data_IF_949237404008
#
_entry.id   IF_949237404008
#
_cell.length_a   1.000
_cell.length_b   1.000
_cell.length_c   1.000
_cell.angle_alpha   90.00
_cell.angle_beta   90.00
_cell.angle_gamma   90.00
#
_symmetry.space_group_name_H-M   'P 1'
#
loop_
_entity.id
_entity.type
_entity.pdbx_description
1 polymer ?
#
# COMPACT_ATOMS: atom_id res chain seq x y z
N UNK A 1 6.11 -18.29 7.38
CA UNK A 1 5.54 -16.67 6.58
C UNK A 1 4.38 -16.74 7.75
N UNK A 2 4.39 -15.80 8.60
CA UNK A 2 3.34 -14.86 9.33
C UNK A 2 2.24 -14.54 8.19
N UNK A 3 1.41 -14.19 8.61
CA UNK A 3 0.21 -13.44 7.85
C UNK A 3 -0.31 -12.49 8.17
N UNK A 4 -0.17 -11.05 7.51
CA UNK A 4 -0.44 -9.99 7.60
C UNK A 4 -1.85 -9.21 6.89
N UNK A 5 -2.23 -8.76 7.15
CA UNK A 5 -3.37 -7.75 6.71
C UNK A 5 -3.12 -6.59 6.50
N UNK A 6 -3.51 -5.98 5.40
CA UNK A 6 -2.73 -4.91 4.63
C UNK A 6 -3.73 -4.16 3.78
N UNK A 7 -4.43 -3.11 4.67
CA UNK A 7 -5.32 -1.95 4.49
C UNK A 7 -5.10 -0.62 3.89
N UNK A 8 -5.78 -0.51 2.77
CA UNK A 8 -5.36 0.20 1.88
C UNK A 8 -6.34 1.43 1.57
N UNK A 9 -6.27 2.22 1.77
CA UNK A 9 -7.73 3.60 2.00
C UNK A 9 -6.98 5.09 1.21
N UNK A 10 -7.96 5.52 0.70
CA UNK A 10 -7.58 6.50 -0.49
C UNK A 10 -8.90 7.23 -0.69
N UNK A 11 -8.57 8.32 -2.19
CA UNK A 11 -10.04 9.07 -2.40
C UNK A 11 -10.42 7.88 -3.11
N UNK A 12 -11.93 7.78 -3.01
CA UNK A 12 -12.42 6.42 -4.12
C UNK A 12 -12.06 5.68 -4.14
N UNK A 13 -10.92 5.22 -2.89
CA UNK A 13 -10.39 3.60 -3.10
C UNK A 13 -10.48 3.24 -1.42
N UNK A 14 -11.01 1.58 -1.70
CA UNK A 14 -11.11 0.86 -0.28
C UNK A 14 -10.95 -0.32 -0.45
N UNK A 15 -9.75 -0.99 0.19
CA UNK A 15 -9.21 -2.57 -0.47
C UNK A 15 -8.13 -2.72 0.80
N UNK A 16 -8.49 -4.29 0.67
CA UNK A 16 -8.37 -5.12 1.81
C UNK A 16 -7.51 -6.29 1.55
N UNK A 17 -6.27 -6.82 1.71
CA UNK A 17 -5.49 -8.22 1.14
C UNK A 17 -5.10 -8.52 2.15
N UNK A 18 -4.94 -10.39 2.28
CA UNK A 18 -4.51 -10.60 3.28
C UNK A 18 -3.09 -11.54 2.44
N UNK A 19 -2.18 -11.47 3.15
CA UNK A 19 -1.04 -11.87 2.58
C UNK A 19 -0.34 -12.59 3.23
N UNK A 20 0.81 -13.40 3.03
CA UNK A 20 1.91 -14.46 3.50
C UNK A 20 3.38 -14.09 3.48
N UNK A 21 3.94 -13.11 4.37
CA UNK A 21 5.26 -12.75 3.96
C UNK A 21 6.62 -13.58 5.21
N UNK A 22 7.51 -13.43 5.24
CA UNK A 22 8.54 -13.83 6.13
C UNK A 22 8.66 -13.04 7.08
N UNK A 23 8.47 -11.72 6.71
CA UNK A 23 8.27 -10.44 8.02
C UNK A 23 7.74 -9.31 7.42
N UNK A 24 7.71 -8.38 8.25
CA UNK A 24 7.04 -7.21 8.59
C UNK A 24 7.47 -5.91 7.43
N UNK A 25 8.87 -6.06 7.29
CA UNK A 25 9.72 -5.64 6.42
C UNK A 25 8.97 -6.05 4.98
N UNK A 26 9.15 -7.00 4.50
CA UNK A 26 8.32 -7.77 3.24
C UNK A 26 7.23 -7.31 3.04
N UNK A 27 6.09 -7.34 4.12
CA UNK A 27 4.94 -7.25 4.04
C UNK A 27 4.43 -5.38 3.68
N UNK A 28 5.60 -4.48 4.16
CA UNK A 28 5.99 -3.20 3.88
C UNK A 28 6.23 -3.02 2.40
N UNK A 29 6.72 -4.12 2.05
CA UNK A 29 7.48 -3.61 0.64
C UNK A 29 6.34 -4.25 -0.53
N UNK A 30 5.66 -4.94 -0.12
CA UNK A 30 4.33 -5.33 -0.88
C UNK A 30 3.37 -4.42 -1.23
N UNK A 31 3.03 -3.86 0.43
CA UNK A 31 1.91 -2.82 0.52
C UNK A 31 2.33 -1.52 -0.31
N UNK A 32 3.56 -1.26 -0.50
CA UNK A 32 4.23 0.07 -0.97
C UNK A 32 4.00 -0.31 -2.52
N UNK A 33 4.75 -1.63 -3.11
CA UNK A 33 4.77 -2.03 -4.53
C UNK A 33 2.96 -2.07 -5.19
N UNK A 34 2.19 -2.69 -3.98
CA UNK A 34 0.90 -2.94 -4.74
C UNK A 34 -0.11 -1.71 -4.43
N UNK A 35 0.02 -0.20 -3.68
CA UNK A 35 -0.20 0.87 -3.30
C UNK A 35 0.23 1.66 -4.23
N UNK A 36 1.72 1.66 -4.85
CA UNK A 36 2.28 2.54 -6.42
C UNK A 36 1.38 2.02 -7.31
N UNK A 37 1.12 0.59 -7.82
CA UNK A 37 0.16 0.21 -8.89
C UNK A 37 -1.28 0.71 -8.86
N UNK A 38 -1.87 0.97 -8.06
CA UNK A 38 -2.97 1.31 -7.71
C UNK A 38 -3.15 3.14 -7.96
N UNK A 39 -2.04 3.31 -7.43
CA UNK A 39 -1.70 5.30 -8.21
C UNK A 39 -2.01 5.69 -9.60
N UNK A 40 -1.04 4.12 -9.97
CA UNK A 40 -0.45 4.38 -11.26
C UNK A 40 -1.85 4.00 -12.27
N UNK A 41 -2.40 3.17 -11.59
CA UNK A 41 -3.67 2.31 -12.24
C UNK A 41 -4.79 3.74 -12.55
N UNK A 42 -4.71 4.98 -11.94
CA UNK A 42 -5.85 5.85 -12.16
C UNK A 42 -5.92 6.90 -13.61
N UNK A 43 -4.22 6.41 -14.12
CA UNK A 43 -4.60 6.61 -15.62
C UNK A 43 -3.37 7.76 -16.29
N UNK A 44 -3.70 8.15 -17.43
CA UNK A 44 -3.01 8.77 -18.25
C UNK A 44 -2.80 10.55 -17.94
N UNK A 45 -3.70 10.81 -16.87
CA UNK A 45 -3.77 11.84 -16.26
C UNK A 45 -3.38 12.11 -14.78
N UNK A 46 -2.68 10.92 -14.10
CA UNK A 46 -2.21 11.40 -12.70
C UNK A 46 -0.85 11.70 -12.57
N UNK A 47 -1.34 12.82 -11.97
CA UNK A 47 -0.29 13.80 -11.44
C UNK A 47 0.10 13.52 -9.97
N UNK A 48 -0.30 13.28 -9.08
CA UNK A 48 -0.01 12.99 -7.83
C UNK A 48 -1.08 12.36 -7.36
N UNK A 49 -0.77 11.73 -5.82
CA UNK A 49 -1.72 10.65 -5.47
C UNK A 49 -1.14 10.37 -3.87
N UNK A 50 -2.09 9.57 -3.12
CA UNK A 50 -1.68 9.35 -1.87
C UNK A 50 -2.52 8.02 -1.85
N UNK A 51 -1.97 7.16 -1.15
CA UNK A 51 -2.49 5.83 -0.37
C UNK A 51 -2.13 5.88 1.12
N UNK A 52 -3.39 5.98 1.91
CA UNK A 52 -2.83 5.38 3.37
C UNK A 52 -2.99 3.70 3.60
N UNK A 53 -1.83 3.29 4.15
CA UNK A 53 -1.17 1.74 4.21
C UNK A 53 -1.65 1.51 5.64
N UNK A 54 -2.38 0.27 6.34
CA UNK A 54 -2.10 -0.23 7.20
C UNK A 54 -1.68 -1.34 7.12
N UNK A 55 -0.72 -2.15 7.49
CA UNK A 55 0.07 -3.35 7.69
C UNK A 55 -0.15 -3.93 9.33
N UNK A 56 -0.84 -4.94 9.76
CA UNK A 56 -1.41 -5.63 10.60
C UNK A 56 -0.79 -7.06 11.16
N UNK A 57 -0.38 -7.42 11.64
CA UNK A 57 -0.30 -8.77 12.08
C UNK A 57 -1.09 -9.62 12.44
N UNK A 58 -1.55 -10.57 11.70
CA UNK A 58 -2.99 -10.96 12.12
C UNK A 58 -2.58 -11.92 13.93
N UNK A 59 -1.66 -12.65 13.99
CA UNK A 59 -1.91 -13.40 14.96
C UNK A 59 -1.47 -12.77 16.86
N UNK A 60 -0.33 -11.00 16.35
CA UNK A 60 0.13 -10.77 17.67
C UNK A 60 -0.75 -9.12 17.31
N UNK A 61 -1.63 -8.81 16.60
CA UNK A 61 -2.37 -7.38 16.36
C UNK A 61 -1.68 -6.22 16.15
N UNK A 62 -0.28 -6.19 16.30
CA UNK A 62 0.33 -5.08 15.79
C UNK A 62 0.35 -4.70 14.78
N UNK A 63 -0.22 -3.43 13.99
CA UNK A 63 -0.45 -2.45 13.29
C UNK A 63 0.73 -1.67 12.61
N UNK A 64 1.20 -1.38 11.75
CA UNK A 64 1.94 0.02 11.44
C UNK A 64 1.08 0.50 10.18
N UNK A 65 1.22 1.83 10.29
CA UNK A 65 0.17 3.16 9.37
C UNK A 65 1.75 3.57 8.64
N UNK A 66 1.48 3.85 7.74
CA UNK A 66 2.05 4.81 6.76
C UNK A 66 1.34 5.22 5.34
N UNK A 67 1.83 6.55 4.89
CA UNK A 67 1.35 7.21 3.96
C UNK A 67 1.91 6.70 2.74
N UNK A 68 1.95 6.32 1.41
CA UNK A 68 2.72 6.24 -0.07
C UNK A 68 1.84 7.46 -0.72
N UNK A 69 2.83 8.19 -1.02
CA UNK A 69 2.38 9.19 -1.97
C UNK A 69 3.17 9.23 -3.32
N UNK A 70 2.43 9.28 -4.56
CA UNK A 70 3.46 8.95 -5.48
C UNK A 70 3.08 10.58 -6.36
N UNK A 71 4.24 11.17 -7.09
CA UNK A 71 4.23 12.39 -7.96
C UNK A 71 4.97 11.96 -9.33
N UNK A 72 3.98 11.82 -10.46
CA UNK A 72 4.36 12.14 -11.67
C UNK A 72 4.93 12.77 -12.39
N UNK A 73 6.51 13.03 -12.65
CA UNK A 73 6.70 14.32 -13.44
C UNK A 73 7.44 13.96 -14.18
N UNK A 74 6.98 14.85 -15.68
CA UNK A 74 7.74 14.17 -16.62
C UNK A 74 9.02 14.72 -17.13
N UNK A 75 9.96 14.14 -17.19
CA UNK A 75 10.94 14.16 -17.29
C UNK A 75 11.27 15.16 -18.81
N UNK A 76 11.93 16.31 -19.31
CA UNK A 76 11.99 16.75 -20.63
C UNK A 76 13.35 16.00 -21.09
#
# INVERSE_FOLDING_TARGET
MPRFAITYSGAGMANVSVERHDSRAEARRAAVSTATSMLLAEGDRFQQGAVDCEVRHEVTGRAERFRVTLSVQKVA
#
